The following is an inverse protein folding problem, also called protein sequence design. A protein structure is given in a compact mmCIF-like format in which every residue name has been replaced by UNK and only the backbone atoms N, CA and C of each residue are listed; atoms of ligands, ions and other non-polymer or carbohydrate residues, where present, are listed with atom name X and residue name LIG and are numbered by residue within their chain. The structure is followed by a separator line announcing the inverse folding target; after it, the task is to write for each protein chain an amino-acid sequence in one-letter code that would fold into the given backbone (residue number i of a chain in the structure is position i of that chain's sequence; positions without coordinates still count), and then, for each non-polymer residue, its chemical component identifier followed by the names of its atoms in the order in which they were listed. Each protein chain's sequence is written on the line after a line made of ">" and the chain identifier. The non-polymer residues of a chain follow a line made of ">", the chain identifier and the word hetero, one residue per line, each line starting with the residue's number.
data_IF_315489847459
#
_entry.id   IF_315489847459
#
_cell.length_a   1.000
_cell.length_b   1.000
_cell.length_c   1.000
_cell.angle_alpha   90.00
_cell.angle_beta   90.00
_cell.angle_gamma   90.00
#
_symmetry.space_group_name_H-M   'P 1'
#
loop_
_entity.id
_entity.type
_entity.pdbx_description
1 polymer ?
#
# COMPACT_ATOMS: atom_id res chain seq x y z
N UNK A 1 -23.46 7.91 11.52
CA UNK A 1 -23.04 6.48 11.43
C UNK A 1 -21.96 5.78 11.59
N UNK A 2 -21.52 4.86 12.37
CA UNK A 2 -20.28 4.29 12.81
C UNK A 2 -19.66 4.09 11.76
N UNK A 3 -18.77 4.51 11.58
CA UNK A 3 -17.85 4.28 10.34
C UNK A 3 -17.53 3.37 10.19
N UNK A 4 -17.65 1.55 9.70
CA UNK A 4 -17.16 0.46 10.05
C UNK A 4 -15.45 0.98 9.90
N UNK A 5 -14.87 0.97 11.33
CA UNK A 5 -13.35 0.79 11.62
C UNK A 5 -12.86 -0.20 11.38
N UNK A 6 -12.10 -0.33 10.63
CA UNK A 6 -10.56 -1.79 10.48
C UNK A 6 -9.69 -1.47 11.90
N UNK A 7 -10.00 -2.55 12.74
CA UNK A 7 -8.98 -2.60 13.31
C UNK A 7 -7.26 -2.16 13.47
N UNK A 8 -6.90 -1.28 13.86
CA UNK A 8 -5.60 -0.94 13.22
C UNK A 8 -4.50 -0.80 15.00
N UNK A 9 -2.99 -0.63 14.48
CA UNK A 9 -1.95 -0.43 15.64
C UNK A 9 -1.75 1.35 14.72
N UNK A 10 -1.82 2.17 15.78
CA UNK A 10 -1.45 3.46 15.16
C UNK A 10 0.13 3.74 16.09
N UNK A 11 1.16 4.16 15.84
CA UNK A 11 2.40 4.71 15.60
C UNK A 11 2.30 6.44 15.95
N UNK A 12 2.47 6.95 16.85
CA UNK A 12 2.31 8.88 16.87
C UNK A 12 3.57 9.22 16.36
N UNK A 13 3.24 10.20 15.87
CA UNK A 13 4.05 11.22 15.37
C UNK A 13 5.01 11.89 16.82
N UNK A 14 5.99 12.12 16.75
CA UNK A 14 6.80 13.11 17.14
C UNK A 14 6.39 13.98 17.99
N UNK A 15 5.67 15.23 17.09
CA UNK A 15 4.90 15.92 17.26
C UNK A 15 3.65 16.20 16.51
N UNK A 16 3.51 17.60 16.19
CA UNK A 16 2.08 17.62 14.58
C UNK A 16 2.36 16.83 13.35
N UNK A 17 1.31 15.98 13.52
CA UNK A 17 1.95 15.12 12.06
C UNK A 17 2.34 15.96 10.89
N UNK A 18 3.04 15.77 10.26
CA UNK A 18 3.65 16.49 9.16
C UNK A 18 3.05 15.60 7.80
N UNK A 19 2.29 14.43 7.95
CA UNK A 19 1.86 13.25 6.91
C UNK A 19 0.76 12.07 7.37
N UNK A 20 0.81 11.33 6.76
CA UNK A 20 0.07 10.14 6.90
C UNK A 20 1.03 9.14 6.29
N UNK A 21 1.40 7.85 7.35
CA UNK A 21 1.67 6.75 6.18
C UNK A 21 1.04 5.33 6.96
N UNK A 22 0.90 4.73 5.67
CA UNK A 22 -0.07 3.27 6.09
C UNK A 22 0.16 2.60 5.52
N UNK A 23 0.90 1.62 6.09
CA UNK A 23 1.10 0.36 5.43
C UNK A 23 -0.08 -0.72 5.32
N UNK A 24 0.15 -1.79 5.04
CA UNK A 24 -0.93 -2.65 4.52
C UNK A 24 -0.02 -4.09 4.48
N UNK A 25 -0.88 -4.67 5.81
CA UNK A 25 0.16 -6.33 5.44
C UNK A 25 -0.24 -7.09 4.34
N UNK A 26 0.20 -8.06 4.13
CA UNK A 26 0.27 -9.40 3.33
C UNK A 26 -0.81 -10.58 3.99
N UNK A 27 -1.32 -11.35 3.31
CA UNK A 27 -1.79 -12.55 3.41
C UNK A 27 -1.59 -13.25 4.19
N UNK A 28 -2.63 -13.37 5.56
CA UNK A 28 -2.18 -14.55 6.84
C UNK A 28 -1.06 -13.92 7.95
N UNK A 29 -1.00 -12.08 7.14
CA UNK A 29 -0.45 -11.56 8.52
C UNK A 29 -1.62 -10.74 9.50
N UNK A 30 -1.04 -9.91 10.05
CA UNK A 30 -2.04 -8.86 10.77
C UNK A 30 -1.61 -7.16 10.90
N UNK A 31 -2.19 -6.90 11.65
CA UNK A 31 -1.86 -5.44 11.76
C UNK A 31 -0.27 -5.16 12.74
N UNK A 32 0.08 -5.92 12.63
CA UNK A 32 1.51 -5.77 13.85
C UNK A 32 2.36 -6.25 12.90
N UNK A 33 2.59 -6.66 11.37
CA UNK A 33 3.32 -7.53 10.45
C UNK A 33 4.37 -6.16 10.29
N UNK A 34 3.64 -5.45 9.80
CA UNK A 34 4.34 -4.22 8.89
C UNK A 34 4.27 -3.13 9.93
N UNK A 35 4.16 -3.21 11.09
CA UNK A 35 4.30 -1.76 12.31
C UNK A 35 5.75 -1.43 12.63
N UNK A 36 6.89 -2.51 12.94
CA UNK A 36 8.18 -2.18 12.88
C UNK A 36 9.11 -1.35 11.24
N UNK A 37 8.11 -1.64 10.25
CA UNK A 37 8.59 -0.63 9.25
C UNK A 37 8.33 0.92 9.34
N UNK A 38 7.42 1.21 9.82
CA UNK A 38 7.26 2.74 9.92
C UNK A 38 8.14 3.18 10.90
N UNK A 39 8.68 2.75 11.60
CA UNK A 39 9.93 3.36 12.38
C UNK A 39 11.41 3.03 11.44
N UNK A 40 11.38 2.05 10.61
CA UNK A 40 12.08 2.47 9.77
C UNK A 40 12.04 3.43 8.15
N UNK A 41 10.65 3.82 7.76
CA UNK A 41 10.53 4.65 6.88
C UNK A 41 10.39 5.59 7.31
N UNK A 42 10.33 6.13 8.63
CA UNK A 42 10.16 7.72 9.44
C UNK A 42 10.89 7.68 10.49
N UNK A 43 11.68 7.11 10.54
CA UNK A 43 13.16 7.24 11.91
C UNK A 43 12.65 8.52 12.97
N UNK A 44 12.57 9.66 11.96
CA UNK A 44 12.69 11.01 12.77
C UNK A 44 10.93 10.88 13.44
N UNK A 45 9.54 10.07 13.42
CA UNK A 45 8.36 10.23 13.59
C UNK A 45 7.76 11.59 12.93
N UNK A 46 8.13 11.60 12.22
CA UNK A 46 7.50 13.32 11.78
C UNK A 46 5.92 12.68 11.28
N UNK A 47 5.60 11.28 10.79
CA UNK A 47 4.64 11.06 10.08
C UNK A 47 3.58 10.54 11.18
N UNK A 48 2.22 10.40 11.43
CA UNK A 48 1.54 9.61 11.69
C UNK A 48 1.18 8.25 10.74
N UNK A 49 2.00 7.06 11.61
CA UNK A 49 2.22 5.33 11.24
C UNK A 49 0.98 4.83 11.53
N UNK A 50 -0.08 4.46 10.65
CA UNK A 50 -0.88 3.14 11.05
C UNK A 50 -0.74 2.35 9.94
N UNK A 51 -1.55 1.33 10.92
CA UNK A 51 -1.03 -0.60 10.14
C UNK A 51 -2.19 -1.22 10.26
N UNK A 52 -3.42 -1.24 9.67
CA UNK A 52 -4.65 -1.47 9.24
C UNK A 52 -4.68 -3.19 9.24
N UNK A 53 -5.67 -3.86 10.42
CA UNK A 53 -5.99 -5.06 9.65
C UNK A 53 -6.76 -5.48 8.96
N UNK A 54 -6.46 -6.77 7.55
CA UNK A 54 -7.75 -6.72 7.03
C UNK A 54 -8.82 -7.45 7.29
N UNK A 55 -9.94 -7.42 6.94
CA UNK A 55 -11.20 -7.55 7.29
C UNK A 55 -11.55 -9.02 7.70
N UNK A 56 -11.28 -10.09 6.92
CA UNK A 56 -11.29 -11.41 6.57
C UNK A 56 -10.48 -11.88 7.59
N UNK A 57 -11.17 -12.90 8.38
CA UNK A 57 -10.31 -13.61 8.96
C UNK A 57 -9.55 -14.96 8.50
N UNK A 58 -8.76 -14.94 8.79
CA UNK A 58 -7.87 -16.25 8.37
C UNK A 58 -7.03 -17.10 9.13
N UNK A 59 -7.34 -18.52 9.46
CA UNK A 59 -7.10 -19.72 10.54
C UNK A 59 -5.51 -19.60 10.31
N UNK A 60 -4.55 -20.08 11.57
CA UNK A 60 -5.30 -19.97 12.96
C UNK A 60 -5.11 -18.51 13.29
N UNK A 61 -5.04 -17.49 12.75
CA UNK A 61 -4.86 -16.44 13.69
C UNK A 61 -4.69 -14.81 12.90
N UNK A 62 -4.21 -15.14 11.78
CA UNK A 62 -4.31 -14.02 10.40
C UNK A 62 -5.41 -13.48 9.44
N UNK A 63 -5.01 -12.36 9.07
CA UNK A 63 -5.99 -11.73 8.45
C UNK A 63 -5.70 -11.67 6.27
N UNK A 64 -6.86 -11.49 5.76
CA UNK A 64 -6.38 -10.75 4.80
C UNK A 64 -7.76 -9.91 4.23
N UNK A 65 -7.16 -9.47 2.84
CA UNK A 65 -8.24 -8.42 2.14
C UNK A 65 -9.03 -8.83 1.34
N UNK A 66 -8.70 -9.84 0.75
CA UNK A 66 -9.81 -10.42 -0.08
C UNK A 66 -9.43 -11.82 -0.48
N UNK A 67 -10.49 -12.65 -0.63
CA UNK A 67 -10.45 -14.23 -1.21
C UNK A 67 -9.96 -14.30 -2.30
N UNK A 68 -8.56 -15.42 -2.14
CA UNK A 68 -7.75 -15.22 -3.54
C UNK A 68 -7.88 -16.86 -3.85
N UNK A 69 -8.77 -17.49 -4.89
CA UNK A 69 -9.09 -18.66 -6.02
C UNK A 69 -7.28 -19.14 -6.80
N UNK A 70 -7.08 -17.73 -7.40
CA UNK A 70 -5.57 -17.69 -8.29
C UNK A 70 -5.01 -16.45 -8.13
N UNK A 71 -3.73 -16.68 -8.39
CA UNK A 71 -2.86 -15.16 -7.94
C UNK A 71 -3.67 -14.29 -9.30
N UNK A 72 -3.43 -13.03 -9.35
CA UNK A 72 -3.56 -12.12 -10.29
C UNK A 72 -4.71 -11.55 -10.34
N UNK A 73 -6.05 -12.78 -9.83
CA UNK A 73 -7.33 -12.73 -9.72
C UNK A 73 -8.10 -12.32 -8.69
N UNK A 74 -8.14 -11.69 -7.55
CA UNK A 74 -8.65 -11.02 -6.58
C UNK A 74 -10.25 -11.90 -6.88
N UNK A 75 -11.00 -11.86 -6.10
CA UNK A 75 -12.46 -12.84 -5.96
C UNK A 75 -13.28 -11.09 -6.02
N UNK A 76 -13.92 -10.60 -6.49
CA UNK A 76 -14.54 -9.29 -6.70
C UNK A 76 -15.48 -8.86 -5.80
N UNK A 77 -16.17 -9.83 -5.04
CA UNK A 77 -17.27 -9.52 -3.88
C UNK A 77 -16.36 -8.92 -3.00
N UNK A 78 -15.56 -9.75 -2.22
CA UNK A 78 -14.83 -9.55 -0.96
C UNK A 78 -13.66 -7.86 -1.40
N UNK A 79 -13.55 -7.85 -2.47
CA UNK A 79 -12.14 -7.35 -2.98
C UNK A 79 -12.85 -5.77 -3.25
N UNK A 80 -14.18 -5.81 -3.43
CA UNK A 80 -14.73 -4.54 -4.20
C UNK A 80 -15.36 -4.46 -2.37
N UNK A 81 -15.83 -5.00 -1.69
CA UNK A 81 -16.13 -5.26 0.04
C UNK A 81 -15.16 -4.32 0.63
N UNK A 82 -14.02 -5.04 0.77
CA UNK A 82 -12.66 -4.82 1.45
C UNK A 82 -12.16 -3.16 0.64
N UNK A 83 -11.98 -2.69 -0.52
CA UNK A 83 -12.10 -1.62 -0.95
C UNK A 83 -12.53 -0.86 -0.48
N UNK A 84 -13.97 -0.85 -0.48
CA UNK A 84 -14.89 0.91 -0.15
C UNK A 84 -14.28 0.67 1.69
N UNK A 85 -14.49 -0.37 2.42
CA UNK A 85 -14.07 -0.16 3.51
C UNK A 85 -12.79 0.36 3.86
N UNK A 86 -11.92 -0.03 3.21
CA UNK A 86 -10.47 0.62 3.53
C UNK A 86 -10.23 2.03 3.06
N UNK A 87 -10.94 2.60 1.79
CA UNK A 87 -11.12 3.80 1.34
C UNK A 87 -11.81 4.42 2.29
N UNK A 88 -12.78 4.18 2.99
CA UNK A 88 -13.53 5.13 4.28
C UNK A 88 -12.55 5.29 5.25
N UNK A 89 -12.37 4.01 5.19
CA UNK A 89 -11.38 4.20 6.91
C UNK A 89 -9.85 4.73 6.46
N UNK A 90 -9.18 5.00 5.63
CA UNK A 90 -8.04 5.86 5.36
C UNK A 90 -8.52 7.10 5.01
N UNK A 91 -9.45 7.51 4.42
CA UNK A 91 -10.15 8.69 4.72
C UNK A 91 -10.19 9.48 5.99
N UNK A 92 -10.99 8.26 6.67
CA UNK A 92 -11.33 8.75 7.97
C UNK A 92 -10.35 9.19 8.79
N UNK A 93 -9.28 8.45 8.51
CA UNK A 93 -7.85 8.23 9.65
C UNK A 93 -7.22 10.06 9.37
N UNK A 94 -7.13 9.93 7.79
CA UNK A 94 -6.77 11.01 7.25
C UNK A 94 -7.16 12.65 7.81
N UNK A 95 -8.76 12.58 7.67
CA UNK A 95 -9.17 13.65 8.17
C UNK A 95 -9.01 14.11 9.93
N UNK A 96 -9.37 12.85 10.69
CA UNK A 96 -8.88 12.63 12.16
C UNK A 96 -7.59 13.75 12.38
N UNK A 97 -6.29 13.13 11.91
CA UNK A 97 -5.11 13.45 11.74
C UNK A 97 -4.62 15.16 11.26
N UNK A 98 -6.10 15.78 10.91
CA UNK A 98 -5.83 16.52 10.41
C UNK A 98 -4.86 16.79 9.00
N UNK A 99 -4.36 15.52 8.24
CA UNK A 99 -3.47 15.41 7.31
C UNK A 99 -4.65 15.54 5.96
N UNK A 100 -3.82 15.62 4.65
CA UNK A 100 -4.60 15.85 2.95
C UNK A 100 -3.76 14.52 2.85
N UNK A 101 -4.98 13.87 1.73
CA UNK A 101 -4.42 13.04 0.94
C UNK A 101 -2.50 13.19 0.36
N UNK A 102 -2.29 14.27 -0.25
CA UNK A 102 -1.51 14.76 -0.69
C UNK A 102 -0.12 14.64 -0.26
N UNK A 103 -0.41 15.11 1.66
CA UNK A 103 0.24 14.18 2.20
C UNK A 103 0.91 13.14 3.08
N UNK A 104 -0.37 12.00 2.66
CA UNK A 104 -0.19 10.37 2.74
C UNK A 104 0.63 9.74 1.76
N UNK A 105 1.23 8.80 2.33
CA UNK A 105 1.84 7.77 1.35
C UNK A 105 1.51 6.31 2.16
N UNK A 106 0.72 5.66 1.31
CA UNK A 106 0.26 4.34 1.19
C UNK A 106 1.18 3.49 0.61
N UNK A 107 1.49 2.56 1.52
CA UNK A 107 2.23 1.04 1.19
C UNK A 107 2.09 -0.08 1.49
N UNK A 108 2.69 -0.82 0.84
CA UNK A 108 2.10 -2.36 1.10
C UNK A 108 2.57 -3.46 0.23
N UNK A 109 2.68 -4.80 1.79
CA UNK A 109 3.04 -5.79 0.93
C UNK A 109 1.84 -6.90 0.22
N UNK A 110 3.22 -7.54 -0.59
CA UNK A 110 2.00 -8.73 -1.40
C UNK A 110 0.84 -8.63 -1.62
N UNK A 111 -0.39 -9.14 -0.48
CA UNK A 111 -1.63 -8.93 -0.53
C UNK A 111 -2.09 -7.16 -0.27
N UNK A 112 -1.07 -6.54 0.58
CA UNK A 112 -0.99 -5.07 0.96
C UNK A 112 -1.05 -4.12 0.00
N UNK A 113 0.16 -4.56 -0.78
CA UNK A 113 0.55 -4.01 -2.10
C UNK A 113 -0.52 -3.91 -3.23
N UNK A 114 -1.32 -5.02 -3.45
CA UNK A 114 -2.45 -4.46 -4.09
C UNK A 114 -3.33 -3.68 -4.09
N UNK A 115 -3.93 -4.00 -2.59
CA UNK A 115 -4.64 -2.62 -1.97
C UNK A 115 -3.80 -1.03 -1.83
N UNK A 116 -2.97 -1.40 -1.59
CA UNK A 116 -2.19 -0.12 -2.13
C UNK A 116 -2.46 0.75 -3.35
N UNK A 117 -2.19 -0.40 -4.57
CA UNK A 117 -2.25 0.07 -5.57
C UNK A 117 -3.54 0.46 -5.83
N UNK A 118 -4.55 -0.08 -5.43
CA UNK A 118 -6.14 0.08 -5.64
C UNK A 118 -6.66 0.94 -4.76
N UNK A 119 -6.33 1.75 -3.81
CA UNK A 119 -6.47 2.58 -2.78
C UNK A 119 -5.96 4.20 -3.29
N UNK A 120 -4.67 3.58 -4.15
CA UNK A 120 -3.62 5.43 -4.73
C UNK A 120 -4.17 5.59 -5.70
N UNK A 121 -4.79 4.30 -6.76
CA UNK A 121 -5.41 4.52 -8.49
C UNK A 121 -6.64 4.26 -8.65
N UNK A 122 -7.82 4.07 -7.89
CA UNK A 122 -8.90 3.76 -8.01
C UNK A 122 -9.73 4.84 -8.50
N UNK A 123 -10.59 4.90 -9.39
CA UNK A 123 -11.60 5.82 -9.84
C UNK A 123 -11.80 6.45 -8.95
N UNK A 124 -12.10 7.65 -9.16
CA UNK A 124 -12.94 8.43 -8.11
C UNK A 124 -12.05 8.70 -6.85
N UNK A 125 -10.92 8.07 -6.61
CA UNK A 125 -9.95 8.28 -5.14
C UNK A 125 -9.33 9.70 -5.15
N UNK A 126 -9.04 10.15 -4.11
CA UNK A 126 -8.35 10.93 -3.54
C UNK A 126 -7.01 10.50 -4.00
N UNK A 127 -5.71 11.77 -4.92
CA UNK A 127 -4.38 10.95 -5.12
C UNK A 127 -3.55 11.19 -3.73
N UNK A 128 -3.07 10.11 -3.22
CA UNK A 128 -2.07 9.83 -2.15
C UNK A 128 -0.60 10.52 -3.22
N UNK A 129 0.39 11.41 -1.99
CA UNK A 129 1.20 11.69 -2.43
C UNK A 129 2.37 10.57 -3.22
N UNK A 130 2.09 9.44 -2.21
CA UNK A 130 3.35 7.97 -2.85
C UNK A 130 2.85 6.89 -2.37
N UNK A 131 3.05 5.60 -3.27
CA UNK A 131 2.55 4.72 -3.08
C UNK A 131 4.27 3.54 -2.94
N UNK A 132 3.75 3.04 -1.66
CA UNK A 132 5.05 2.04 -1.99
C UNK A 132 4.44 0.91 -1.79
N UNK A 133 4.66 -0.04 -3.29
CA UNK A 133 4.29 -1.37 -3.35
C UNK A 133 5.11 -2.45 -3.67
N UNK A 134 5.46 -3.47 -2.36
CA UNK A 134 6.32 -4.49 -2.39
C UNK A 134 5.71 -5.82 -2.87
N UNK A 135 6.22 -6.23 -4.04
CA UNK A 135 5.88 -7.86 -4.47
C UNK A 135 4.47 -7.97 -4.12
N UNK A 136 3.46 -7.19 -5.36
CA UNK A 136 2.06 -6.81 -5.28
C UNK A 136 2.01 -7.13 -7.35
N UNK A 137 0.61 -6.17 -7.16
CA UNK A 137 0.53 -6.24 -8.47
C UNK A 137 -0.57 -5.24 -8.90
N UNK A 138 -1.02 -4.47 -9.47
CA UNK A 138 -2.25 -3.77 -9.89
C UNK A 138 -2.96 -4.44 -10.11
N UNK A 139 -4.44 -4.39 -9.34
CA UNK A 139 -5.81 -5.08 -9.64
C UNK A 139 -6.28 -5.14 -11.23
N UNK A 140 -7.02 -6.12 -11.50
CA UNK A 140 -8.01 -6.17 -12.23
C UNK A 140 -8.92 -6.99 -12.15
N UNK A 141 -9.90 -6.03 -11.26
CA UNK A 141 -11.05 -7.01 -10.94
C UNK A 141 -12.50 -6.56 -11.69
N UNK A 142 -13.38 -7.49 -11.85
CA UNK A 142 -15.05 -6.54 -12.54
C UNK A 142 -15.51 -5.82 -11.54
N UNK A 143 -15.90 -4.79 -11.94
CA UNK A 143 -16.35 -3.61 -11.27
C UNK A 143 -15.37 -2.54 -10.50
N UNK A 144 -14.22 -2.81 -10.34
CA UNK A 144 -12.94 -2.41 -10.14
C UNK A 144 -12.55 -1.53 -11.38
N UNK A 145 -12.49 -0.04 -11.46
CA UNK A 145 -11.58 0.77 -12.35
C UNK A 145 -10.31 1.41 -11.69
N UNK A 146 -9.59 1.09 -12.83
CA UNK A 146 -8.01 2.10 -12.69
C UNK A 146 -8.12 2.87 -13.05
N UNK A 147 -7.77 4.57 -12.24
CA UNK A 147 -7.62 5.67 -13.13
C UNK A 147 -5.95 5.72 -12.93
N UNK A 148 -6.12 6.00 -14.62
CA UNK A 148 -4.26 6.41 -14.56
C UNK A 148 -4.46 8.52 -15.62
N UNK A 149 -5.05 8.66 -15.27
CA UNK A 149 -5.29 9.96 -15.47
C UNK A 149 -4.30 11.13 -15.06
N UNK A 150 -3.53 11.88 -14.84
CA UNK A 150 -2.56 13.02 -14.47
C UNK A 150 -3.34 13.83 -13.71
N UNK A 151 -2.96 14.24 -12.21
CA UNK A 151 -2.06 13.74 -11.73
C UNK A 151 -2.20 12.57 -10.87
N UNK A 152 -0.41 11.72 -11.18
CA UNK A 152 -0.41 10.55 -10.52
C UNK A 152 0.10 10.19 -9.36
N UNK A 153 0.00 9.79 -7.85
CA UNK A 153 1.00 9.63 -7.02
C UNK A 153 2.30 8.99 -7.65
N UNK A 154 3.60 9.80 -6.59
CA UNK A 154 5.26 8.65 -7.27
C UNK A 154 4.81 7.31 -6.56
N UNK A 155 5.15 6.58 -6.86
CA UNK A 155 5.14 4.93 -7.13
C UNK A 155 6.79 4.28 -6.61
N UNK A 156 6.78 3.61 -5.59
CA UNK A 156 8.60 2.58 -5.57
C UNK A 156 7.41 1.52 -5.77
N UNK A 157 8.31 0.57 -6.37
CA UNK A 157 7.78 -0.65 -6.90
C UNK A 157 9.06 -1.69 -6.46
N UNK A 158 8.99 -2.58 -5.60
CA UNK A 158 9.94 -3.45 -4.89
C UNK A 158 9.56 -5.09 -5.35
N UNK A 159 10.33 -5.87 -6.02
CA UNK A 159 9.52 -7.04 -6.56
C UNK A 159 10.91 -8.14 -6.49
N UNK A 160 11.04 -9.35 -5.83
CA UNK A 160 11.95 -10.76 -5.83
C UNK A 160 11.56 -11.14 -7.28
N UNK A 161 12.83 -11.13 -7.74
CA UNK A 161 13.09 -12.14 -8.89
C UNK A 161 12.75 -13.14 -8.85
N UNK A 162 13.09 -14.86 -8.06
CA UNK A 162 12.39 -15.58 -7.75
C UNK A 162 11.26 -15.65 -7.19
N UNK A 163 10.45 -14.47 -6.97
CA UNK A 163 9.26 -14.69 -6.46
C UNK A 163 8.44 -15.85 -6.82
N UNK A 164 7.97 -16.83 -5.82
CA UNK A 164 7.35 -18.22 -5.71
C UNK A 164 5.40 -18.17 -5.73
N UNK A 165 5.37 -17.27 -5.12
CA UNK A 165 3.78 -16.52 -4.79
C UNK A 165 3.57 -15.93 -6.10
N UNK A 166 3.86 -14.35 -5.90
CA UNK A 166 3.74 -13.30 -7.24
C UNK A 166 4.56 -13.32 -7.42
N UNK A 167 4.46 -13.97 -9.11
CA UNK A 167 5.74 -13.80 -9.99
C UNK A 167 6.40 -12.03 -10.40
N UNK A 168 7.08 -12.11 -10.69
CA UNK A 168 8.49 -10.68 -11.07
C UNK A 168 7.29 -9.80 -11.74
N UNK A 169 6.86 -10.72 -13.15
CA UNK A 169 6.40 -10.38 -14.12
C UNK A 169 5.01 -9.23 -13.66
N UNK A 170 4.39 -9.69 -12.51
CA UNK A 170 3.45 -8.74 -12.33
C UNK A 170 4.22 -7.49 -11.74
N UNK A 171 5.28 -7.23 -10.76
CA UNK A 171 5.99 -5.99 -10.78
C UNK A 171 6.49 -5.13 -12.41
N UNK A 172 6.90 -6.15 -12.88
CA UNK A 172 7.52 -5.29 -14.22
C UNK A 172 5.99 -4.77 -15.39
N UNK A 173 4.86 -5.68 -15.36
CA UNK A 173 3.77 -5.29 -15.60
C UNK A 173 3.16 -3.68 -15.05
N UNK A 174 3.42 -3.81 -14.16
CA UNK A 174 2.71 -2.89 -13.03
C UNK A 174 4.17 -1.15 -13.61
N UNK A 175 5.14 -2.15 -13.80
CA UNK A 175 6.18 -0.76 -13.95
C UNK A 175 6.16 -0.12 -15.34
N UNK A 176 5.58 -0.61 -16.49
CA UNK A 176 5.43 -0.53 -17.38
C UNK A 176 3.89 -0.13 -17.73
N UNK A 177 3.07 -0.45 -16.97
CA UNK A 177 1.48 0.62 -17.24
C UNK A 177 1.83 1.65 -16.75
N UNK A 178 2.64 2.09 -15.19
CA UNK A 178 2.05 3.58 -14.62
C UNK A 178 3.47 4.31 -15.36
N UNK A 179 4.61 3.78 -16.00
CA UNK A 179 5.57 4.51 -16.76
C UNK A 179 4.90 5.20 -18.18
N UNK A 180 3.75 4.43 -18.57
CA UNK A 180 3.12 4.36 -20.03
C UNK A 180 2.28 6.13 -19.64
N UNK A 181 1.65 5.67 -17.87
CA UNK A 181 0.68 6.56 -17.91
C UNK A 181 1.35 8.06 -17.51
N UNK A 182 2.74 8.02 -17.35
CA UNK A 182 3.52 9.56 -17.02
C UNK A 182 3.77 9.00 -15.57
N UNK A 183 3.88 7.71 -14.75
CA UNK A 183 3.56 8.14 -13.37
C UNK A 183 5.16 8.47 -13.23
N UNK A 184 5.77 8.91 -12.09
CA UNK A 184 7.51 9.06 -11.35
C UNK A 184 7.23 7.52 -10.50
N UNK A 185 7.85 6.48 -11.51
CA UNK A 185 8.08 5.22 -10.96
C UNK A 185 9.66 4.80 -10.51
N UNK A 186 9.85 4.81 -9.37
CA UNK A 186 11.19 4.06 -9.08
C UNK A 186 10.72 2.33 -9.27
N UNK A 187 11.64 1.72 -10.05
CA UNK A 187 11.14 -0.08 -9.94
C UNK A 187 12.70 -0.70 -9.35
N UNK A 188 12.76 -1.48 -8.86
CA UNK A 188 13.71 -2.47 -7.84
C UNK A 188 13.02 -3.34 -8.07
N UNK A 189 14.16 -4.49 -8.89
CA UNK A 189 13.93 -5.98 -8.51
C UNK A 189 15.31 -6.44 -8.16
N UNK A 190 14.97 -7.56 -7.14
CA UNK A 190 15.91 -7.99 -6.51
C UNK A 190 16.44 -9.52 -6.87
N UNK A 191 17.66 -9.24 -7.45
CA UNK A 191 17.87 -10.60 -8.41
C UNK A 191 17.84 -12.11 -7.68
N UNK A 192 18.00 -12.11 -6.77
CA UNK A 192 17.97 -13.45 -5.42
C UNK A 192 17.14 -13.24 -4.70
N UNK A 193 16.00 -12.42 -4.49
CA UNK A 193 14.94 -12.39 -3.58
C UNK A 193 13.89 -13.51 -4.31
N UNK A 194 12.90 -13.94 -3.07
CA UNK A 194 11.80 -14.59 -3.15
C UNK A 194 11.23 -13.69 -2.25
N UNK A 195 9.68 -14.50 -2.14
CA UNK A 195 8.60 -13.74 -1.81
C UNK A 195 8.74 -12.77 -0.23
N UNK A 196 9.40 -11.30 -0.65
CA UNK A 196 9.65 -10.93 0.79
C UNK A 196 10.17 -9.33 0.45
N UNK A 197 10.62 -8.23 1.70
CA UNK A 197 10.71 -7.30 1.42
C UNK A 197 12.50 -7.15 1.66
N UNK A 198 12.59 -6.17 0.09
CA UNK A 198 14.43 -6.23 -0.16
C UNK A 198 14.86 -5.03 1.09
N UNK A 199 15.96 -5.54 2.15
CA UNK A 199 16.45 -5.06 2.95
C UNK A 199 17.29 -3.51 2.70
N UNK A 200 17.72 -3.92 1.21
CA UNK A 200 18.29 -2.90 0.42
C UNK A 200 17.84 -1.65 0.30
N UNK A 201 16.34 -2.19 -0.53
CA UNK A 201 15.32 -0.73 -1.02
C UNK A 201 14.54 -0.30 -0.05
N UNK A 202 14.64 -1.03 1.46
CA UNK A 202 14.09 -0.75 2.82
C UNK A 202 14.37 0.32 3.36
N UNK A 203 15.99 0.29 3.19
CA UNK A 203 16.86 1.16 3.89
C UNK A 203 17.13 2.58 3.10
N UNK A 204 16.63 2.51 1.91
CA UNK A 204 15.95 3.88 1.00
C UNK A 204 14.99 4.28 0.68
N UNK A 205 14.12 3.91 1.43
CA UNK A 205 13.08 4.42 1.42
C UNK A 205 12.32 5.67 2.14
N UNK A 206 13.21 5.74 3.45
CA UNK A 206 12.89 6.69 4.08
C UNK A 206 13.19 7.92 3.53
N UNK A 207 14.81 7.70 2.75
CA UNK A 207 14.78 8.77 1.80
C UNK A 207 13.86 9.22 0.68
N UNK A 208 13.21 8.09 0.12
CA UNK A 208 11.86 8.22 -1.18
C UNK A 208 10.30 8.93 0.07
N UNK A 209 10.40 8.89 1.00
CA UNK A 209 9.05 9.13 1.51
C UNK A 209 9.29 10.71 1.60
N UNK A 210 10.48 11.07 1.97
CA UNK A 210 10.92 12.34 2.57
C UNK A 210 10.60 13.16 1.36
N UNK A 211 11.02 13.31 0.58
CA UNK A 211 11.07 13.50 -1.19
C UNK A 211 9.66 13.46 -1.72
N UNK A 212 9.33 12.26 -1.30
CA UNK A 212 8.03 12.78 -2.26
C UNK A 212 6.90 13.48 -1.36
N UNK A 213 6.96 13.69 -0.28
CA UNK A 213 6.26 14.82 0.85
C UNK A 213 6.86 16.20 0.75
N UNK A 214 7.99 16.28 0.74
CA UNK A 214 8.43 17.71 0.63
C UNK A 214 8.35 18.11 -1.00
N UNK A 215 8.04 16.99 -1.56
CA UNK A 215 7.88 17.47 -3.53
C UNK A 215 6.22 18.34 -3.76
N UNK A 216 5.30 18.22 -2.31
CA UNK A 216 3.89 18.39 -2.45
C UNK A 216 3.47 19.65 -1.75
#
# INVERSE_FOLDING_TARGET
>A
MAVDSLLSVTRPAAGEPEGLLVLFHGRGADERDLFPLLDLLDPARRLLGVTPRGPLHLPPGGAHWYAVYEIGFPDPLTFTETFRLASSWVDAVAAEAGVSHERTVIGGFSQGAVMTYALGLGAGRQRPAGLIALSGFVPSVPGFEVELSPPLPRVVIGHGALDPVISVEWGRRAHALLAEAGADVSYHESPHMAHSIDAALARELPGWVEDTLGAA
#
